data_IF_199841050944
#
_entry.id   IF_199841050944
#
_cell.length_a   1.000
_cell.length_b   1.000
_cell.length_c   1.000
_cell.angle_alpha   90.00
_cell.angle_beta   90.00
_cell.angle_gamma   90.00
#
_symmetry.space_group_name_H-M   'P 1'
#
loop_
_entity.id
_entity.type
_entity.pdbx_description
1 polymer ?
#
# COMPACT_ATOMS: atom_id res chain seq x y z
N UNK A 1 12.52 1.59 -25.85
CA UNK A 1 12.94 0.04 -25.89
C UNK A 1 13.58 0.18 -23.73
N UNK A 2 13.18 -0.14 -23.17
CA UNK A 2 12.79 -0.43 -21.56
C UNK A 2 13.99 -0.95 -21.70
N UNK A 3 15.77 -0.50 -21.02
CA UNK A 3 17.28 -1.13 -21.21
C UNK A 3 16.39 -2.56 -20.32
N UNK A 4 17.03 -3.37 -20.96
CA UNK A 4 17.28 -4.72 -19.44
C UNK A 4 18.08 -4.80 -18.14
N UNK A 5 17.04 -4.69 -17.40
CA UNK A 5 18.28 -4.52 -16.20
C UNK A 5 19.72 -5.77 -16.17
N UNK A 6 20.66 -4.56 -15.56
CA UNK A 6 21.90 -5.72 -15.15
C UNK A 6 21.64 -6.93 -14.45
N UNK A 7 22.17 -7.96 -14.78
CA UNK A 7 22.45 -9.18 -13.96
C UNK A 7 22.08 -9.01 -12.96
N UNK A 8 21.01 -9.37 -11.80
CA UNK A 8 20.94 -9.46 -10.05
C UNK A 8 20.51 -8.07 -9.98
N UNK A 9 20.02 -6.98 -10.74
CA UNK A 9 19.27 -5.70 -10.42
C UNK A 9 17.93 -6.33 -11.17
N UNK A 10 17.05 -5.77 -10.02
CA UNK A 10 15.26 -5.65 -10.38
C UNK A 10 15.08 -4.16 -10.46
N UNK A 11 14.34 -3.52 -11.56
CA UNK A 11 14.12 -2.52 -11.76
C UNK A 11 12.46 -2.09 -10.80
N UNK A 12 12.88 -0.67 -10.15
CA UNK A 12 11.40 -0.42 -9.47
C UNK A 12 11.47 0.94 -9.90
N UNK A 13 9.69 0.85 -10.34
CA UNK A 13 8.98 1.83 -11.12
C UNK A 13 8.11 2.61 -9.83
N UNK A 14 8.38 3.74 -9.02
CA UNK A 14 7.74 4.28 -7.90
C UNK A 14 7.55 6.14 -8.12
N UNK A 15 6.34 6.50 -8.14
CA UNK A 15 5.98 7.83 -7.83
C UNK A 15 6.61 8.10 -6.99
N UNK A 16 7.16 9.18 -6.66
CA UNK A 16 7.90 10.22 -5.36
C UNK A 16 7.04 11.41 -5.26
N UNK A 17 7.24 11.83 -4.70
CA UNK A 17 6.74 13.60 -4.37
C UNK A 17 7.96 14.45 -4.87
N UNK A 18 7.81 14.84 -6.10
CA UNK A 18 9.06 16.01 -6.45
C UNK A 18 9.66 16.67 -5.56
N UNK A 19 9.28 17.58 -4.82
CA UNK A 19 10.27 18.13 -3.53
C UNK A 19 11.22 16.79 -2.82
N UNK A 20 10.75 15.81 -2.48
CA UNK A 20 11.29 14.78 -1.85
C UNK A 20 12.99 14.03 -2.94
N UNK A 21 12.09 13.95 -4.11
CA UNK A 21 13.49 14.25 -5.45
C UNK A 21 14.49 15.05 -5.40
N UNK A 22 14.04 16.24 -5.53
CA UNK A 22 15.32 17.66 -5.79
C UNK A 22 16.07 17.20 -4.38
N UNK A 23 15.51 17.41 -3.16
CA UNK A 23 16.41 17.07 -1.98
C UNK A 23 17.14 16.13 -1.98
N UNK A 24 16.52 14.84 -2.25
CA UNK A 24 17.52 13.30 -2.85
C UNK A 24 18.73 13.83 -3.60
N UNK A 25 18.58 14.32 -4.88
CA UNK A 25 19.09 15.03 -5.59
C UNK A 25 20.43 15.50 -5.33
N UNK A 26 20.05 16.76 -4.82
CA UNK A 26 20.93 17.85 -4.03
C UNK A 26 21.97 16.72 -3.28
N UNK A 27 21.41 15.63 -2.14
CA UNK A 27 22.27 15.63 -1.13
C UNK A 27 23.15 14.53 -1.83
N UNK A 28 22.49 13.44 -2.92
CA UNK A 28 23.67 12.72 -3.80
C UNK A 28 24.49 13.78 -4.33
N UNK A 29 24.35 14.86 -5.24
CA UNK A 29 24.98 15.36 -5.57
C UNK A 29 26.20 16.26 -4.74
N UNK A 30 25.58 16.97 -3.48
CA UNK A 30 27.11 17.49 -2.57
C UNK A 30 27.75 16.08 -1.76
N UNK A 31 27.65 14.94 -2.01
CA UNK A 31 28.52 14.06 -2.06
C UNK A 31 29.20 13.07 -2.73
N UNK A 32 29.27 13.61 -3.92
CA UNK A 32 29.49 12.90 -5.49
C UNK A 32 28.85 11.39 -5.31
N UNK A 33 28.13 11.05 -4.90
CA UNK A 33 27.02 10.42 -5.24
C UNK A 33 26.03 10.00 -5.86
N UNK A 34 25.66 8.89 -6.65
CA UNK A 34 24.86 8.64 -7.44
C UNK A 34 23.22 8.14 -6.26
N UNK A 35 22.14 8.92 -7.19
CA UNK A 35 20.78 9.29 -6.52
C UNK A 35 20.32 7.32 -6.02
N UNK A 36 20.79 6.64 -6.80
CA UNK A 36 19.81 4.86 -6.82
C UNK A 36 20.76 4.47 -5.70
N UNK A 37 22.33 4.54 -5.19
CA UNK A 37 22.56 3.77 -4.29
C UNK A 37 22.95 4.72 -3.12
N UNK A 38 22.36 5.85 -2.99
CA UNK A 38 21.93 6.54 -1.40
C UNK A 38 20.55 6.20 -1.40
N UNK A 39 19.17 5.87 -2.49
CA UNK A 39 18.35 5.10 -2.11
C UNK A 39 18.17 3.83 -1.99
N UNK A 40 19.01 3.11 -2.53
CA UNK A 40 19.58 1.66 -1.45
C UNK A 40 20.00 1.44 -0.62
N UNK A 41 20.96 2.41 0.12
CA UNK A 41 20.97 2.81 1.49
C UNK A 41 20.10 3.05 2.01
N UNK A 42 19.72 4.04 1.92
CA UNK A 42 18.20 4.63 2.90
C UNK A 42 17.46 3.23 3.07
N UNK A 43 16.99 2.70 1.85
CA UNK A 43 16.04 1.40 2.02
C UNK A 43 16.66 0.13 2.98
N UNK A 44 17.99 -0.41 2.71
CA UNK A 44 18.70 -1.29 3.21
C UNK A 44 18.18 -0.96 4.70
N UNK A 45 18.66 0.62 5.30
CA UNK A 45 18.77 0.97 6.77
C UNK A 45 16.92 0.95 7.06
N UNK A 46 15.78 1.26 6.64
CA UNK A 46 14.84 1.57 7.15
C UNK A 46 14.44 -0.38 7.36
N UNK A 47 15.06 -1.46 6.96
CA UNK A 47 14.80 -2.92 6.76
C UNK A 47 15.63 -3.68 7.65
N UNK A 48 16.89 -2.69 8.19
CA UNK A 48 17.47 -3.14 9.20
C UNK A 48 17.21 -2.74 10.30
N UNK A 49 16.42 -1.70 10.72
CA UNK A 49 15.57 -1.33 12.06
C UNK A 49 14.09 -0.42 11.40
N UNK A 50 13.35 -1.82 11.27
CA UNK A 50 12.37 -1.75 10.87
C UNK A 50 11.24 -0.45 12.20
N UNK A 51 10.58 0.11 11.97
CA UNK A 51 9.27 0.95 12.50
C UNK A 51 8.94 -0.50 13.28
N UNK A 52 8.35 0.09 14.12
CA UNK A 52 7.19 -1.12 15.01
C UNK A 52 6.02 -1.55 14.11
N UNK A 53 5.69 -2.59 13.94
CA UNK A 53 4.21 -2.30 13.75
C UNK A 53 3.23 -1.16 13.93
N UNK A 54 2.27 -1.36 12.68
CA UNK A 54 1.30 -0.63 13.18
C UNK A 54 0.47 -0.88 14.40
N UNK A 55 -0.22 -0.64 15.36
CA UNK A 55 -1.11 -1.46 16.68
C UNK A 55 -2.43 -1.59 15.30
N UNK A 56 -3.17 -3.02 15.76
CA UNK A 56 -4.01 -2.91 15.65
C UNK A 56 -5.51 -2.00 15.81
N UNK A 57 -6.11 -1.62 15.04
CA UNK A 57 -7.19 -0.65 15.25
C UNK A 57 -8.09 -2.02 16.08
N UNK A 58 -8.17 -1.69 17.16
CA UNK A 58 -9.43 -2.59 17.67
C UNK A 58 -10.85 -1.77 17.58
N UNK A 59 -11.29 -2.84 16.19
CA UNK A 59 -12.97 -2.33 16.15
C UNK A 59 -13.67 -2.54 17.17
N UNK A 60 -14.15 -1.94 17.65
CA UNK A 60 -15.34 -1.79 18.38
C UNK A 60 -16.05 -3.04 17.60
N UNK A 61 -16.31 -4.06 18.95
CA UNK A 61 -17.46 -5.56 18.72
C UNK A 61 -19.07 -4.66 18.15
N UNK A 62 -19.17 -5.20 16.28
CA UNK A 62 -20.52 -4.39 16.33
C UNK A 62 -21.82 -4.71 17.18
N UNK A 63 -22.82 -3.96 17.07
CA UNK A 63 -24.03 -4.52 18.19
C UNK A 63 -24.61 -5.41 17.84
N UNK A 64 -24.96 -6.30 18.41
CA UNK A 64 -26.10 -7.27 17.86
C UNK A 64 -27.03 -7.18 17.13
N UNK A 65 -27.19 -7.69 15.45
CA UNK A 65 -28.01 -7.49 14.65
C UNK A 65 -29.48 -7.86 15.18
N UNK A 66 -30.26 -6.62 15.63
CA UNK A 66 -31.71 -6.86 15.75
C UNK A 66 -32.20 -7.43 14.60
N UNK A 67 -32.71 -8.51 14.96
CA UNK A 67 -33.85 -9.65 14.09
C UNK A 67 -34.84 -8.30 13.67
N UNK A 68 -34.43 -8.41 12.09
CA UNK A 68 -35.29 -7.96 10.70
C UNK A 68 -36.63 -8.08 11.05
N UNK A 69 -37.89 -7.18 10.97
CA UNK A 69 -38.95 -8.02 11.22
C UNK A 69 -39.19 -8.98 10.01
N UNK A 70 -39.89 -9.90 9.94
CA UNK A 70 -40.12 -10.65 9.38
C UNK A 70 -41.01 -10.34 7.96
N UNK A 71 -40.22 -10.11 6.93
CA UNK A 71 -40.87 -10.25 5.52
C UNK A 71 -42.38 -10.60 5.37
N UNK A 72 -43.37 -10.31 5.17
CA UNK A 72 -44.73 -10.92 5.30
C UNK A 72 -44.65 -12.17 3.91
N UNK A 73 -44.59 -13.29 3.98
CA UNK A 73 -45.04 -14.04 3.25
C UNK A 73 -45.97 -13.62 1.55
N UNK A 74 -45.14 -14.07 0.69
CA UNK A 74 -46.03 -13.45 -0.04
C UNK A 74 -47.16 -15.16 -0.54
N UNK A 75 -48.22 -14.22 -0.98
CA UNK A 75 -49.97 -14.79 -0.60
C UNK A 75 -49.57 -15.16 -2.46
N UNK A 76 -50.08 -16.60 -2.30
CA UNK A 76 -50.17 -17.55 -3.69
C UNK A 76 -50.92 -16.95 -4.86
N UNK A 77 -50.32 -17.04 -5.90
CA UNK A 77 -51.38 -16.92 -7.11
C UNK A 77 -52.08 -18.67 -7.20
N UNK A 78 -53.51 -18.69 -7.55
CA UNK A 78 -54.22 -19.76 -7.90
C UNK A 78 -53.68 -19.72 -9.18
N UNK A 79 -53.93 -21.16 -10.08
CA UNK A 79 -53.29 -21.11 -11.37
C UNK A 79 -54.87 -21.20 -11.68
N UNK A 80 -55.24 -20.37 -12.85
CA UNK A 80 -56.53 -20.75 -13.62
C UNK A 80 -56.61 -21.64 -14.80
N UNK A 81 -57.72 -22.69 -14.21
CA UNK A 81 -57.61 -23.46 -15.05
C UNK A 81 -58.76 -23.34 -16.66
#
# INVERSE_FOLDING_TARGET
MPKRPVEGAAQINAELPVPLLDELKRFAKDRGEKVRDVLALAIRRHLDNPPPPPRPVEVPPLPPLTSLPEKPAPKGKKPKK
#
